data_IF_442910461501
#
_entry.id   IF_442910461501
#
_cell.length_a   1.000
_cell.length_b   1.000
_cell.length_c   1.000
_cell.angle_alpha   90.00
_cell.angle_beta   90.00
_cell.angle_gamma   90.00
#
_symmetry.space_group_name_H-M   'P 1'
#
loop_
_entity.id
_entity.type
_entity.pdbx_description
1 polymer ?
#
# COMPACT_ATOMS: atom_id res chain seq x y z
N UNK A 1 14.41 10.47 -10.57
CA UNK A 1 12.93 10.78 -10.29
C UNK A 1 12.06 9.57 -9.26
N UNK A 2 11.84 9.85 -8.02
CA UNK A 2 10.68 9.04 -7.52
C UNK A 2 9.66 9.22 -8.08
N UNK A 3 8.49 8.12 -8.04
CA UNK A 3 6.69 8.26 -8.64
C UNK A 3 6.37 7.66 -7.43
N UNK A 4 5.46 8.67 -6.67
CA UNK A 4 4.46 8.58 -6.04
C UNK A 4 3.09 8.09 -6.64
N UNK A 5 2.60 7.36 -5.59
CA UNK A 5 1.34 6.53 -6.19
C UNK A 5 0.43 6.01 -4.93
N UNK A 6 -0.55 6.84 -5.35
CA UNK A 6 -1.74 7.02 -4.40
C UNK A 6 -2.73 5.92 -5.03
N UNK A 7 -3.16 4.83 -3.58
CA UNK A 7 -4.50 3.92 -3.64
C UNK A 7 -5.13 4.03 -3.09
N UNK A 8 -6.45 3.64 -3.02
CA UNK A 8 -7.65 3.84 -2.69
C UNK A 8 -7.40 2.59 -1.79
N UNK A 9 -7.74 2.49 0.06
CA UNK A 9 -7.70 1.33 0.56
C UNK A 9 -9.71 1.08 1.11
N UNK A 10 -9.73 0.04 0.68
CA UNK A 10 -10.88 -0.66 1.60
C UNK A 10 -11.22 -1.70 2.44
N UNK A 11 -12.31 -1.50 3.53
CA UNK A 11 -12.06 -2.52 4.36
C UNK A 11 -11.24 -2.23 5.74
N UNK A 12 -10.18 -1.46 6.13
CA UNK A 12 -9.56 -0.96 7.07
C UNK A 12 -10.30 -0.70 8.19
N UNK A 13 -10.42 -1.28 9.54
CA UNK A 13 -11.45 -1.19 10.44
C UNK A 13 -10.23 0.12 11.80
N UNK A 14 -9.13 -0.39 11.63
CA UNK A 14 -8.12 0.31 12.55
C UNK A 14 -6.80 0.28 12.03
N UNK A 15 -5.89 1.11 12.98
CA UNK A 15 -4.73 1.32 13.30
C UNK A 15 -3.73 0.16 12.73
N UNK A 16 -4.54 -0.97 13.35
CA UNK A 16 -3.85 -2.80 13.37
C UNK A 16 -3.46 -3.09 11.55
N UNK A 17 -4.88 -2.81 11.10
CA UNK A 17 -4.89 -3.05 9.34
C UNK A 17 -4.24 -2.29 8.79
N UNK A 18 -3.96 -0.99 9.32
CA UNK A 18 -2.83 0.10 8.40
C UNK A 18 -1.63 -0.42 8.75
N UNK A 19 -1.14 -0.68 9.45
CA UNK A 19 0.52 -1.40 9.83
C UNK A 19 0.58 -2.15 9.29
N UNK A 20 -0.54 -3.51 9.13
CA UNK A 20 -0.67 -4.54 8.40
C UNK A 20 0.17 -4.49 6.93
N UNK A 21 -1.39 -3.52 6.27
CA UNK A 21 -0.94 -3.37 5.16
C UNK A 21 0.65 -2.38 5.05
N UNK A 22 0.98 -1.71 5.64
CA UNK A 22 2.57 -0.90 5.28
C UNK A 22 3.52 -1.90 5.56
N UNK A 23 3.30 -2.56 6.86
CA UNK A 23 4.63 -3.90 6.46
C UNK A 23 4.52 -4.99 5.26
N UNK A 24 3.40 -5.14 4.54
CA UNK A 24 3.30 -5.86 3.12
C UNK A 24 4.11 -5.24 2.38
N UNK A 25 3.57 -3.31 1.94
CA UNK A 25 3.91 -2.69 1.53
C UNK A 25 5.56 -2.44 1.12
N UNK A 26 5.99 -2.35 2.76
CA UNK A 26 7.60 -2.14 2.59
C UNK A 26 8.29 -3.68 2.64
N UNK A 27 7.90 -4.61 2.23
CA UNK A 27 8.12 -5.83 2.13
C UNK A 27 8.09 -5.33 0.43
N UNK A 28 8.25 -4.90 -0.39
CA UNK A 28 7.71 -5.05 -1.54
C UNK A 28 8.81 -4.00 -2.32
N UNK A 29 9.59 -4.88 -3.58
CA UNK A 29 10.61 -4.27 -4.02
C UNK A 29 10.80 -3.19 -4.65
N UNK A 30 11.67 -1.97 -4.52
CA UNK A 30 11.31 -0.83 -5.31
C UNK A 30 10.69 0.31 -4.45
N UNK A 31 9.83 -0.11 -3.34
CA UNK A 31 9.30 0.57 -2.12
C UNK A 31 10.33 1.69 -1.74
N UNK A 32 10.50 2.95 -1.85
CA UNK A 32 11.40 3.37 -1.03
C UNK A 32 10.78 4.13 0.86
N UNK A 33 9.59 4.22 0.30
CA UNK A 33 8.58 4.73 1.63
C UNK A 33 6.84 4.23 1.51
N UNK A 34 6.24 4.51 2.47
CA UNK A 34 4.65 3.58 2.13
C UNK A 34 4.11 4.79 3.32
N UNK A 35 2.94 5.80 2.90
CA UNK A 35 2.26 6.25 4.04
C UNK A 35 0.86 5.36 4.09
N UNK A 36 0.12 4.52 4.58
CA UNK A 36 -1.04 4.25 4.89
C UNK A 36 -2.04 4.76 5.47
N UNK A 37 -3.37 5.13 5.03
CA UNK A 37 -3.85 6.08 5.83
C UNK A 37 -5.55 5.10 5.92
N UNK A 38 -6.41 5.43 6.64
CA UNK A 38 -7.74 5.00 7.12
C UNK A 38 -8.17 4.63 5.67
N UNK A 39 -8.34 5.09 4.94
CA UNK A 39 -9.23 5.49 3.43
C UNK A 39 -8.34 5.40 2.15
N UNK A 40 -6.77 5.51 2.44
CA UNK A 40 -5.98 5.61 1.42
C UNK A 40 -4.46 5.45 1.56
N UNK A 41 -3.99 5.28 0.90
CA UNK A 41 -2.59 5.15 0.86
C UNK A 41 -1.85 5.42 -0.41
N UNK A 42 -0.21 6.04 0.14
CA UNK A 42 0.48 6.79 -0.45
C UNK A 42 1.60 6.22 -0.68
N UNK A 43 2.24 5.65 -1.46
CA UNK A 43 3.62 5.15 -2.08
C UNK A 43 4.40 5.24 -3.05
N UNK A 44 5.66 5.78 -2.02
CA UNK A 44 6.53 6.54 -2.98
C UNK A 44 7.74 5.26 -2.83
N UNK A 45 8.40 5.25 -4.38
CA UNK A 45 9.43 4.20 -4.87
C UNK A 45 8.81 4.04 -6.38
N UNK A 46 9.26 2.99 -6.95
CA UNK A 46 9.83 2.48 -8.36
C UNK A 46 8.81 1.26 -8.38
N UNK A 47 8.36 0.81 -7.24
CA UNK A 47 7.39 -0.15 -7.22
C UNK A 47 6.68 -0.36 -8.21
N UNK A 48 6.18 -1.22 -8.38
CA UNK A 48 4.83 -1.67 -9.67
C UNK A 48 3.34 -1.75 -8.69
N UNK A 49 2.06 -1.06 -9.59
CA UNK A 49 1.14 -1.52 -8.99
C UNK A 49 0.81 -3.00 -8.37
N UNK A 50 1.19 -3.39 -9.81
CA UNK A 50 0.69 -4.69 -9.41
C UNK A 50 1.59 -5.51 -8.35
N UNK A 51 2.59 -5.18 -8.23
CA UNK A 51 3.31 -5.61 -6.94
C UNK A 51 2.57 -5.07 -5.62
N UNK A 52 2.31 -3.75 -5.55
CA UNK A 52 1.44 -3.58 -4.24
C UNK A 52 0.36 -3.88 -4.05
N UNK A 53 -0.38 -4.09 -5.23
CA UNK A 53 -2.00 -5.02 -5.10
C UNK A 53 -1.78 -5.98 -4.51
N UNK A 54 -0.71 -6.43 -5.35
CA UNK A 54 -0.30 -8.38 -4.75
C UNK A 54 -0.44 -8.15 -3.29
N UNK A 55 0.41 -7.19 -2.36
CA UNK A 55 0.89 -7.47 -1.46
C UNK A 55 -0.09 -7.23 -0.59
N UNK A 56 -0.91 -6.04 -0.47
CA UNK A 56 -2.25 -5.61 0.15
C UNK A 56 -3.22 -6.89 -0.20
N UNK A 57 -3.52 -7.54 -1.22
CA UNK A 57 -4.27 -8.62 -1.75
C UNK A 57 -3.95 -9.68 -0.66
N UNK A 58 -2.35 -9.93 -0.45
CA UNK A 58 -1.84 -10.79 0.34
C UNK A 58 -2.30 -11.09 1.94
N UNK A 59 -2.31 -9.45 2.34
CA UNK A 59 -2.42 -9.06 3.58
C UNK A 59 -4.19 -9.53 3.95
N UNK A 60 -5.10 -9.11 2.91
CA UNK A 60 -6.58 -9.62 3.31
C UNK A 60 -7.31 -8.41 2.96
N UNK A 61 -6.59 -7.60 2.18
CA UNK A 61 -7.66 -6.11 2.19
C UNK A 61 -7.42 -6.27 0.41
N UNK A 62 -7.84 -4.81 0.10
CA UNK A 62 -8.51 -4.62 -1.45
C UNK A 62 -7.80 -2.88 -1.43
N UNK A 63 -6.71 -3.47 -2.42
CA UNK A 63 -6.10 -1.89 -2.59
C UNK A 63 -6.87 -1.48 -4.39
N UNK A 64 -7.04 -0.21 -4.54
CA UNK A 64 -7.52 0.15 -5.74
C UNK A 64 -6.68 1.18 -6.35
N UNK A 65 -6.39 2.08 -7.40
CA UNK A 65 -5.65 2.80 -7.86
C UNK A 65 -6.69 3.97 -7.80
N UNK A 66 -6.06 5.23 -7.35
CA UNK A 66 -6.89 6.64 -6.90
C UNK A 66 -6.83 7.41 -8.19
#
# INVERSE_FOLDING_TARGET
MAVSRSLTLEGLAGVEDVNRVTTALMEVDGVDSVEVAREWAEIEGQARIGDLVAAVEKAGFRARRA
#
